data_IF_574830162104
#
_entry.id   IF_574830162104
#
_cell.length_a   1.000
_cell.length_b   1.000
_cell.length_c   1.000
_cell.angle_alpha   90.00
_cell.angle_beta   90.00
_cell.angle_gamma   90.00
#
_symmetry.space_group_name_H-M   'P 1'
#
loop_
_entity.id
_entity.type
_entity.pdbx_description
1 polymer ?
#
# COMPACT_ATOMS: atom_id res chain seq x y z
N UNK A 1 21.93 -8.69 -4.89
CA UNK A 1 21.34 -7.43 -4.29
C UNK A 1 20.22 -7.65 -4.61
N UNK A 2 19.54 -7.33 -3.74
CA UNK A 2 17.63 -7.50 -3.40
C UNK A 2 17.21 -6.77 -4.52
N UNK A 3 16.62 -7.02 -5.80
CA UNK A 3 16.08 -6.43 -6.71
C UNK A 3 14.23 -5.87 -5.99
N UNK A 4 14.45 -4.49 -5.32
CA UNK A 4 12.99 -4.17 -5.06
C UNK A 4 12.22 -3.91 -5.87
N UNK A 5 11.86 -5.10 -6.66
CA UNK A 5 10.33 -5.38 -7.42
C UNK A 5 9.20 -4.10 -7.55
N UNK A 6 8.83 -4.18 -6.29
CA UNK A 6 7.77 -3.33 -6.04
C UNK A 6 7.80 -1.29 -5.85
N UNK A 7 9.50 -1.20 -5.72
CA UNK A 7 9.93 -0.12 -5.49
C UNK A 7 10.59 0.83 -6.46
N UNK A 8 10.42 0.07 -7.86
CA UNK A 8 11.35 0.48 -8.77
C UNK A 8 11.10 1.56 -9.85
N UNK A 9 8.98 2.05 -9.37
CA UNK A 9 8.84 3.24 -10.01
C UNK A 9 8.92 4.25 -8.40
N UNK A 10 9.93 4.23 -8.26
CA UNK A 10 10.19 5.52 -6.82
C UNK A 10 11.28 6.28 -7.44
N UNK A 11 11.23 7.34 -6.66
CA UNK A 11 12.60 7.78 -6.80
C UNK A 11 13.95 7.31 -6.36
N UNK A 12 14.96 7.67 -6.58
CA UNK A 12 16.32 7.07 -5.96
C UNK A 12 16.57 7.62 -4.84
N UNK A 13 16.35 8.68 -4.12
CA UNK A 13 16.28 9.02 -2.82
C UNK A 13 16.23 8.16 -1.93
N UNK A 14 14.85 7.94 -2.20
CA UNK A 14 14.01 7.11 -1.97
C UNK A 14 14.08 5.50 -1.46
N UNK A 15 14.58 5.04 -2.80
CA UNK A 15 15.53 3.75 -2.55
C UNK A 15 16.56 3.93 -2.09
N UNK A 16 17.65 4.43 -2.16
CA UNK A 16 18.73 4.63 -1.48
C UNK A 16 18.51 4.69 0.30
N UNK A 17 17.33 5.60 0.79
CA UNK A 17 17.05 5.04 2.19
C UNK A 17 16.46 3.87 2.23
N UNK A 18 15.58 3.40 1.51
CA UNK A 18 15.76 1.71 1.38
C UNK A 18 16.68 1.00 1.85
N UNK A 19 17.31 0.73 0.89
CA UNK A 19 18.74 0.49 0.71
C UNK A 19 19.62 0.23 2.01
N UNK A 20 20.29 1.51 2.70
CA UNK A 20 20.27 1.95 3.46
C UNK A 20 19.53 1.15 4.99
N UNK A 21 18.48 1.41 5.27
CA UNK A 21 17.63 0.78 6.24
C UNK A 21 17.58 -1.08 6.04
N UNK A 22 18.00 -1.49 4.71
CA UNK A 22 18.02 -3.34 4.54
C UNK A 22 18.79 -3.74 5.59
N UNK A 23 20.42 -2.72 4.29
CA UNK A 23 21.96 -3.15 4.72
C UNK A 23 21.69 -2.90 6.79
N UNK A 24 21.36 -1.92 7.54
CA UNK A 24 21.22 -1.76 9.05
C UNK A 24 20.41 -2.80 9.72
N UNK A 25 19.45 -3.48 9.20
CA UNK A 25 17.77 -4.31 9.50
C UNK A 25 17.32 -3.68 10.14
N UNK A 26 17.13 -2.68 9.80
CA UNK A 26 16.48 -1.36 10.58
C UNK A 26 14.77 -1.54 9.99
N UNK A 27 14.76 -1.63 8.72
CA UNK A 27 13.75 -1.55 8.00
C UNK A 27 12.20 -1.83 8.80
N UNK A 28 12.05 -2.73 9.39
CA UNK A 28 11.03 -4.13 9.68
C UNK A 28 10.87 -2.50 10.67
N UNK A 29 11.46 -2.30 12.21
CA UNK A 29 11.32 -1.41 13.12
C UNK A 29 10.80 0.02 12.72
N UNK A 30 11.62 0.69 11.38
CA UNK A 30 11.15 1.54 11.36
C UNK A 30 9.75 1.67 10.46
N UNK A 31 9.23 1.07 9.65
CA UNK A 31 8.14 0.28 9.20
C UNK A 31 6.62 0.46 9.90
N UNK A 32 7.49 -0.08 11.73
CA UNK A 32 6.36 -0.27 12.47
C UNK A 32 6.50 0.80 13.49
N UNK A 33 7.13 1.48 13.48
CA UNK A 33 7.02 2.82 13.94
C UNK A 33 6.21 4.27 13.63
N UNK A 34 6.30 3.72 11.88
CA UNK A 34 5.67 4.79 10.53
C UNK A 34 4.49 4.77 10.88
N UNK A 35 4.05 3.41 10.52
CA UNK A 35 2.96 2.66 10.46
C UNK A 35 2.47 1.99 11.50
N UNK A 36 1.89 2.18 12.50
CA UNK A 36 1.65 0.80 13.41
C UNK A 36 0.29 0.16 12.98
N UNK A 37 -0.33 0.70 12.65
CA UNK A 37 -1.50 0.21 11.45
C UNK A 37 -0.91 -0.59 10.72
N UNK A 38 -1.04 -2.20 10.76
CA UNK A 38 -1.49 -2.96 9.79
C UNK A 38 -2.21 -2.92 8.97
N UNK A 39 -2.13 -2.66 7.52
CA UNK A 39 -3.19 -2.63 6.65
C UNK A 39 -4.51 -4.09 6.77
N UNK A 40 -5.07 -3.73 7.21
CA UNK A 40 -6.48 -5.10 7.15
C UNK A 40 -6.87 -5.76 5.72
N UNK A 41 -6.20 -4.85 4.83
CA UNK A 41 -6.60 -5.80 3.71
C UNK A 41 -5.45 -5.65 2.69
N UNK A 42 -4.53 -7.35 3.18
CA UNK A 42 -3.65 -7.81 3.20
C UNK A 42 -3.74 -9.55 2.28
N UNK A 43 -5.45 -9.54 2.20
CA UNK A 43 -5.96 -10.69 0.99
C UNK A 43 -6.61 -9.89 0.50
N UNK A 44 -6.57 -11.17 -1.25
CA UNK A 44 -7.87 -10.50 -1.96
C UNK A 44 -9.41 -10.16 -1.86
N UNK A 45 -9.69 -11.04 -0.52
CA UNK A 45 -10.91 -10.78 0.04
C UNK A 45 -11.12 -9.43 0.53
N UNK A 46 -10.21 -8.97 1.60
CA UNK A 46 -9.81 -7.77 2.31
C UNK A 46 -10.37 -6.58 1.15
N UNK A 47 -9.50 -6.47 -0.06
CA UNK A 47 -9.35 -6.05 -1.24
C UNK A 47 -10.77 -5.53 -1.61
N UNK A 48 -10.73 -6.81 -2.43
CA UNK A 48 -12.97 -6.73 -2.68
C UNK A 48 -13.51 -6.07 -1.88
N UNK A 49 -13.67 -6.52 -0.29
CA UNK A 49 -14.87 -5.95 0.23
C UNK A 49 -14.30 -4.58 0.61
N UNK A 50 -13.17 -3.69 0.67
CA UNK A 50 -12.94 -2.39 0.51
C UNK A 50 -13.37 -2.00 -0.47
N UNK A 51 -13.19 -2.06 -1.77
CA UNK A 51 -13.63 -1.78 -3.18
C UNK A 51 -15.08 -1.67 -3.08
N UNK A 52 -15.84 -2.37 -2.79
CA UNK A 52 -16.79 -2.52 -2.38
C UNK A 52 -17.68 -1.58 -1.33
N UNK A 53 -17.01 -1.69 -0.59
CA UNK A 53 -17.79 -0.44 0.41
C UNK A 53 -17.18 0.83 0.05
N UNK A 54 -16.04 0.94 -0.85
CA UNK A 54 -15.90 2.31 -1.48
C UNK A 54 -17.22 2.63 -2.56
N UNK A 55 -17.17 1.74 -3.51
CA UNK A 55 -18.26 1.90 -4.23
C UNK A 55 -19.66 2.16 -3.65
N UNK A 56 -20.37 1.26 -2.36
CA UNK A 56 -21.42 1.90 -1.48
C UNK A 56 -21.47 2.77 -1.53
N UNK A 57 -20.44 3.33 -0.77
CA UNK A 57 -20.40 4.78 -0.29
C UNK A 57 -20.00 5.86 -1.00
N UNK A 58 -19.64 6.25 -2.37
CA UNK A 58 -19.57 6.83 -3.12
C UNK A 58 -20.63 7.05 -4.37
N UNK A 59 -20.88 5.51 -4.44
CA UNK A 59 -21.74 5.28 -5.90
C UNK A 59 -23.40 4.88 -5.89
N UNK A 60 -23.78 5.32 -4.04
CA UNK A 60 -25.23 4.87 -3.84
C UNK A 60 -25.99 6.21 -3.99
N UNK A 61 -25.85 7.22 -4.89
CA UNK A 61 -26.46 8.58 -5.44
C UNK A 61 -25.54 8.41 -6.75
N UNK A 62 -25.22 7.47 -7.27
CA UNK A 62 -24.64 8.48 -8.58
C UNK A 62 -26.19 7.71 -9.68
N UNK A 63 -26.20 9.15 -10.30
CA UNK A 63 -27.40 8.80 -11.40
C UNK A 63 -27.31 7.53 -12.38
N UNK A 64 -28.07 6.62 -12.19
CA UNK A 64 -27.73 5.10 -13.09
C UNK A 64 -27.11 5.78 -14.17
N UNK A 65 -25.97 4.76 -14.95
CA UNK A 65 -25.16 4.89 -15.81
C UNK A 65 -25.97 4.53 -17.00
N UNK A 66 -26.63 5.40 -17.82
CA UNK A 66 -27.65 4.70 -18.94
C UNK A 66 -27.00 3.59 -19.83
N UNK A 67 -27.80 3.23 -20.10
CA UNK A 67 -27.56 1.33 -20.80
C UNK A 67 -26.31 2.51 -22.19
#
# INVERSE_FOLDING_TARGET
MTSLTYLQGYPEHLLAQVRALIAEQRLGAVLEKRYPGAHDYATDKALYHYTQELKSQFLRNAPPSIK
#
